data_IF_991325303480
#
_entry.id   IF_991325303480
#
_cell.length_a   1.000
_cell.length_b   1.000
_cell.length_c   1.000
_cell.angle_alpha   90.00
_cell.angle_beta   90.00
_cell.angle_gamma   90.00
#
_symmetry.space_group_name_H-M   'P 1'
#
loop_
_entity.id
_entity.type
_entity.pdbx_description
1 polymer ?
#
# COMPACT_ATOMS: atom_id res chain seq x y z
N UNK A 1 -6.30 -6.31 9.55
CA UNK A 1 -6.59 -5.61 9.38
C UNK A 1 -5.60 -4.58 8.12
N UNK A 2 -5.77 -3.90 7.38
CA UNK A 2 -4.78 -3.40 6.31
C UNK A 2 -4.73 -2.33 6.21
N UNK A 3 -3.30 -1.80 5.84
CA UNK A 3 -3.03 -0.12 6.01
C UNK A 3 -2.75 -0.24 4.43
N UNK A 4 -3.22 0.63 3.53
CA UNK A 4 -2.53 1.48 2.31
C UNK A 4 -1.31 2.45 2.48
N UNK A 5 -0.33 1.89 1.42
CA UNK A 5 0.74 2.21 1.38
C UNK A 5 1.01 2.84 -0.06
N UNK A 6 1.96 4.02 -0.04
CA UNK A 6 2.45 4.80 -1.68
C UNK A 6 3.96 4.72 -1.52
N UNK A 7 4.40 3.99 -2.24
CA UNK A 7 5.88 3.68 -2.34
C UNK A 7 6.32 4.50 -3.33
N UNK A 8 6.63 5.94 -2.98
CA UNK A 8 7.28 6.72 -3.53
C UNK A 8 8.77 7.07 -4.09
N UNK A 9 9.02 6.72 -5.24
CA UNK A 9 10.80 6.27 -5.43
C UNK A 9 11.24 7.83 -4.71
N UNK A 10 10.61 8.96 -4.85
CA UNK A 10 11.49 10.08 -4.47
C UNK A 10 11.31 10.36 -2.91
N UNK A 11 10.28 9.85 -2.10
CA UNK A 11 9.95 10.70 -1.12
C UNK A 11 9.97 9.13 0.67
N UNK A 12 10.14 7.81 -0.67
CA UNK A 12 9.46 6.93 0.39
C UNK A 12 8.64 6.45 0.34
N UNK A 13 8.13 5.82 1.58
CA UNK A 13 6.77 5.09 1.89
C UNK A 13 5.84 6.02 2.56
N UNK A 14 4.83 6.40 2.56
CA UNK A 14 4.14 6.90 2.61
C UNK A 14 2.16 6.37 3.24
N UNK A 15 1.89 6.49 4.00
CA UNK A 15 0.53 5.58 4.53
C UNK A 15 -0.37 6.75 4.03
N UNK A 16 -1.42 6.43 3.18
CA UNK A 16 -2.75 6.85 2.41
C UNK A 16 -3.68 6.11 3.79
N UNK A 17 -3.69 5.20 4.02
CA UNK A 17 -4.84 4.60 5.31
C UNK A 17 -4.42 3.53 6.02
N UNK A 18 -5.22 3.29 7.06
CA UNK A 18 -4.39 2.64 8.32
C UNK A 18 -5.69 1.69 8.23
N UNK A 19 -5.67 0.45 9.36
CA UNK A 19 -6.27 0.38 10.27
C UNK A 19 -8.03 -0.63 9.62
N UNK A 20 -7.90 -0.86 7.96
CA UNK A 20 -8.90 -0.79 7.05
C UNK A 20 -9.14 -2.50 6.88
N UNK A 21 -10.23 -2.94 6.57
CA UNK A 21 -10.83 -4.62 6.81
C UNK A 21 -10.14 -4.56 4.90
N UNK A 22 -10.37 -6.13 4.87
CA UNK A 22 -9.71 -6.32 3.38
C UNK A 22 -10.54 -5.44 1.96
N UNK A 23 -11.73 -5.52 2.06
CA UNK A 23 -12.62 -5.00 1.56
C UNK A 23 -12.07 -3.16 1.49
N UNK A 24 -11.98 -2.90 2.05
CA UNK A 24 -11.94 -1.34 2.22
C UNK A 24 -10.35 -0.74 1.70
N UNK A 25 -9.35 -1.83 2.27
CA UNK A 25 -8.24 -1.44 1.72
C UNK A 25 -8.37 -1.57 0.39
N UNK A 26 -8.72 -2.91 -0.37
CA UNK A 26 -8.80 -2.82 -1.92
C UNK A 26 -9.63 -1.60 -2.57
N UNK A 27 -10.71 -1.30 -1.72
CA UNK A 27 -10.96 0.03 -2.27
C UNK A 27 -10.40 1.06 -2.57
N UNK A 28 -9.43 1.13 -1.29
CA UNK A 28 -9.03 2.86 -1.19
C UNK A 28 -7.79 2.65 -2.46
N UNK A 29 -7.42 0.84 -2.14
CA UNK A 29 -5.61 0.95 -2.71
C UNK A 29 -5.95 1.09 -4.57
N UNK A 30 -7.42 0.61 -4.84
CA UNK A 30 -8.07 0.92 -6.24
C UNK A 30 -8.11 2.41 -6.70
N UNK A 31 -8.58 3.42 -5.62
CA UNK A 31 -9.24 4.45 -5.78
C UNK A 31 -7.51 5.17 -6.23
N UNK A 32 -6.40 4.88 -5.03
CA UNK A 32 -5.53 5.69 -5.05
C UNK A 32 -4.51 5.18 -6.31
N UNK A 33 -4.46 4.07 -6.49
CA UNK A 33 -3.98 3.51 -7.59
C UNK A 33 -4.05 4.52 -9.08
N UNK A 34 -5.42 4.10 -9.32
CA UNK A 34 -5.70 4.99 -10.62
C UNK A 34 -5.96 6.38 -10.33
N UNK A 35 -6.09 7.49 -9.18
CA UNK A 35 -5.99 8.99 -9.09
C UNK A 35 -4.22 9.10 -9.90
N UNK A 36 -3.22 7.99 -9.37
CA UNK A 36 -1.71 8.44 -8.99
C UNK A 36 -1.48 7.92 -10.50
N UNK A 37 -2.09 7.17 -11.15
CA UNK A 37 -1.62 6.28 -12.35
C UNK A 37 -0.81 5.79 -12.16
N UNK A 38 -0.82 4.54 -11.25
CA UNK A 38 0.37 3.55 -10.71
C UNK A 38 -0.47 2.07 -10.80
N UNK A 39 0.53 1.14 -10.48
CA UNK A 39 0.01 0.18 -10.31
C UNK A 39 0.00 0.13 -8.82
N UNK A 40 -1.03 -1.18 -8.52
CA UNK A 40 -0.63 -1.54 -6.71
C UNK A 40 -0.79 -3.16 -6.43
N UNK A 41 -0.64 -3.40 -5.13
CA UNK A 41 0.45 -4.87 -4.97
C UNK A 41 -0.18 -4.84 -3.65
N UNK A 42 -0.30 -6.22 -3.72
CA UNK A 42 -0.64 -6.88 -2.35
C UNK A 42 0.67 -7.56 -1.63
N UNK A 43 1.04 -6.96 -0.66
CA UNK A 43 2.35 -7.58 -0.19
C UNK A 43 1.87 -8.23 0.77
N UNK A 44 2.21 -10.10 1.46
CA UNK A 44 2.20 -10.72 2.34
C UNK A 44 2.99 -10.88 2.92
N UNK A 45 4.57 -10.31 2.55
CA UNK A 45 5.36 -10.09 3.44
C UNK A 45 6.14 -8.98 3.51
N UNK A 46 7.13 -8.74 4.01
CA UNK A 46 7.60 -7.43 4.20
C UNK A 46 8.77 -7.48 3.12
N UNK A 47 8.63 -8.04 2.11
CA UNK A 47 9.83 -7.96 0.94
C UNK A 47 9.61 -6.48 -0.29
N UNK A 48 9.81 -5.61 -0.14
CA UNK A 48 9.27 -4.60 -0.98
C UNK A 48 10.56 -4.94 -2.29
N UNK A 49 10.37 -5.24 -3.60
CA UNK A 49 10.75 -5.74 -4.23
C UNK A 49 11.93 -4.43 -4.99
N UNK A 50 11.89 -4.12 -6.41
CA UNK A 50 12.73 -2.92 -6.95
C UNK A 50 11.62 -1.34 -6.76
N UNK A 51 12.07 -0.80 -6.15
CA UNK A 51 11.97 0.44 -6.07
C UNK A 51 11.24 1.08 -6.81
N UNK A 52 9.84 1.51 -6.90
CA UNK A 52 8.75 2.23 -8.33
C UNK A 52 7.85 2.61 -7.58
N UNK A 53 6.86 3.28 -8.01
CA UNK A 53 6.03 4.39 -7.90
C UNK A 53 5.12 2.77 -7.53
N UNK A 54 4.20 2.78 -6.73
CA UNK A 54 3.01 1.80 -6.61
C UNK A 54 2.08 1.76 -5.04
N UNK A 55 1.35 1.56 -5.20
CA UNK A 55 0.20 1.41 -4.11
C UNK A 55 -0.10 0.34 -3.33
N UNK A 56 0.87 0.25 -2.46
CA UNK A 56 0.73 -1.29 -1.74
C UNK A 56 -0.37 -1.47 -0.20
N UNK A 57 -1.04 -2.65 -0.30
CA UNK A 57 -1.42 -3.30 0.95
C UNK A 57 -1.19 -4.31 1.58
N UNK A 58 -0.56 -3.70 2.79
CA UNK A 58 0.07 -4.64 3.65
C UNK A 58 -0.90 -4.98 4.97
N UNK A 59 -0.76 -5.83 5.88
CA UNK A 59 -1.31 -6.43 7.12
C UNK A 59 -0.51 -5.50 8.03
N UNK A 60 -1.83 -4.95 8.80
CA UNK A 60 -1.11 -4.15 9.54
C UNK A 60 -0.59 -4.30 10.87
N UNK A 61 -0.59 -5.59 11.25
CA UNK A 61 0.22 -6.37 12.07
C UNK A 61 1.68 -6.97 11.57
N UNK A 62 1.86 -6.79 10.48
CA UNK A 62 3.13 -7.07 9.54
C UNK A 62 4.10 -5.40 9.92
N UNK A 63 3.50 -4.54 9.65
CA UNK A 63 3.99 -3.24 9.66
C UNK A 63 4.10 -2.68 11.81
N UNK A 64 3.38 -3.62 12.20
CA UNK A 64 3.72 -2.91 13.81
C UNK A 64 4.76 -3.23 14.18
N UNK A 65 5.51 -4.45 14.09
CA UNK A 65 6.36 -5.26 14.43
C UNK A 65 7.91 -4.06 14.84
#
# INVERSE_FOLDING_TARGET
MYDVLFLDRSHGEQVLASGLDHDDACRVARSESERRGVGRMFLAGSEVGERRDVVLIVESAARAA
#
